data_IF_397555038837
#
_entry.id   IF_397555038837
#
_cell.length_a   1.000
_cell.length_b   1.000
_cell.length_c   1.000
_cell.angle_alpha   90.00
_cell.angle_beta   90.00
_cell.angle_gamma   90.00
#
_symmetry.space_group_name_H-M   'P 1'
#
loop_
_entity.id
_entity.type
_entity.pdbx_description
1 polymer ?
#
# COMPACT_ATOMS: atom_id res chain seq x y z
N UNK A 1 9.71 4.40 7.33
CA UNK A 1 10.98 4.47 6.40
C UNK A 1 11.00 4.98 5.54
N UNK A 2 10.15 5.42 4.67
CA UNK A 2 10.67 6.84 3.30
C UNK A 2 12.01 7.40 3.93
N UNK A 3 11.40 8.06 5.09
CA UNK A 3 12.79 9.51 5.68
C UNK A 3 13.78 8.28 6.06
N UNK A 4 13.93 7.10 6.61
CA UNK A 4 15.01 6.28 7.01
C UNK A 4 16.20 6.43 5.60
N UNK A 5 15.23 5.99 4.55
CA UNK A 5 15.94 6.17 2.82
C UNK A 5 16.48 7.35 2.30
N UNK A 6 15.36 8.00 2.76
CA UNK A 6 15.71 9.63 2.21
C UNK A 6 16.92 10.21 2.64
N UNK A 7 17.01 9.57 4.18
CA UNK A 7 17.97 10.38 4.60
C UNK A 7 19.29 9.74 4.48
N UNK A 8 19.04 8.26 4.58
CA UNK A 8 20.65 7.77 3.90
C UNK A 8 21.27 7.68 2.64
N UNK A 9 20.44 8.04 1.68
CA UNK A 9 20.92 8.55 0.28
C UNK A 9 20.98 10.43 0.22
N UNK A 10 20.70 11.06 0.94
CA UNK A 10 21.72 12.31 1.40
C UNK A 10 22.46 12.33 2.01
N UNK A 11 23.20 11.51 3.00
CA UNK A 11 24.58 11.19 3.91
C UNK A 11 25.42 11.18 2.62
N UNK A 12 24.50 10.29 1.76
CA UNK A 12 25.57 9.12 0.65
C UNK A 12 25.78 10.38 -0.20
N UNK A 13 25.58 10.95 -0.77
CA UNK A 13 25.26 11.75 -1.87
C UNK A 13 25.99 13.60 -1.45
N UNK A 14 25.70 13.84 -0.09
CA UNK A 14 25.68 15.13 0.13
C UNK A 14 25.22 16.03 -0.04
N UNK A 15 23.74 15.97 -0.76
CA UNK A 15 23.03 16.84 -0.59
C UNK A 15 21.82 17.31 0.61
N UNK A 16 21.76 18.26 0.89
CA UNK A 16 20.82 18.81 2.53
C UNK A 16 19.37 18.39 2.21
N UNK A 17 18.72 17.28 2.76
CA UNK A 17 17.21 17.00 3.08
C UNK A 17 16.62 17.75 3.90
N UNK A 18 15.63 18.16 3.77
CA UNK A 18 14.97 19.10 5.01
C UNK A 18 13.40 18.17 4.88
N UNK A 19 13.14 17.66 5.86
CA UNK A 19 12.03 16.67 6.05
C UNK A 19 10.86 17.26 6.77
N UNK A 20 9.83 18.02 6.29
CA UNK A 20 8.66 18.57 6.87
C UNK A 20 7.74 17.46 6.96
N UNK A 21 7.14 17.21 8.06
CA UNK A 21 5.98 16.63 8.17
C UNK A 21 4.41 17.39 8.19
N UNK A 22 3.66 17.61 7.36
CA UNK A 22 2.00 17.93 7.33
C UNK A 22 1.51 17.47 8.72
N UNK A 23 1.54 16.56 9.75
CA UNK A 23 0.85 16.04 10.67
C UNK A 23 -0.57 16.06 10.05
N UNK A 24 -0.47 14.97 9.48
CA UNK A 24 -1.90 14.69 8.53
C UNK A 24 -2.82 16.00 8.44
N UNK A 25 -2.38 16.82 8.07
CA UNK A 25 -3.15 18.61 7.48
C UNK A 25 -2.32 18.85 6.35
N UNK A 26 -3.94 18.42 5.32
CA UNK A 26 -3.46 18.49 3.78
C UNK A 26 -2.82 20.34 3.59
N UNK A 27 -3.38 21.53 4.77
CA UNK A 27 -3.11 22.67 4.58
C UNK A 27 -1.61 22.70 4.78
N UNK A 28 -1.20 21.89 6.04
CA UNK A 28 0.24 22.03 6.69
C UNK A 28 1.04 22.29 5.14
N UNK A 29 0.55 20.86 4.58
CA UNK A 29 1.41 20.46 3.82
C UNK A 29 1.73 21.46 2.40
N UNK A 30 0.47 22.17 2.51
CA UNK A 30 0.63 22.91 1.31
C UNK A 30 1.21 24.20 1.43
N UNK A 31 1.50 24.86 2.62
CA UNK A 31 2.12 25.49 3.53
C UNK A 31 3.39 25.31 3.28
N UNK A 32 3.95 24.26 3.74
CA UNK A 32 5.64 23.41 3.50
C UNK A 32 5.84 23.69 1.84
N UNK A 33 5.10 23.43 1.01
CA UNK A 33 5.10 23.94 -0.55
C UNK A 33 5.22 25.05 -0.68
N UNK A 34 5.06 26.10 -0.47
CA UNK A 34 5.29 27.65 -0.46
C UNK A 34 6.66 28.10 -0.04
N UNK A 35 6.46 27.30 1.15
CA UNK A 35 8.00 27.70 2.05
C UNK A 35 9.31 26.98 1.27
N UNK A 36 9.04 25.88 0.59
CA UNK A 36 10.06 25.02 -0.37
C UNK A 36 10.32 25.96 -1.27
N UNK A 37 9.24 26.12 -2.02
CA UNK A 37 9.41 26.72 -3.68
C UNK A 37 10.03 28.48 -3.25
N UNK A 38 9.69 28.90 -1.88
CA UNK A 38 10.02 30.31 -2.21
C UNK A 38 11.77 30.15 -1.21
N UNK A 39 12.10 29.23 -0.79
CA UNK A 39 13.52 28.63 -0.19
C UNK A 39 14.59 28.34 -1.67
N UNK A 40 14.01 28.08 -2.71
CA UNK A 40 14.65 27.75 -3.69
C UNK A 40 15.54 26.68 -4.07
N UNK A 41 14.63 25.25 -3.30
CA UNK A 41 14.63 24.19 -3.60
C UNK A 41 15.14 23.87 -4.78
N UNK A 42 15.71 22.40 -4.58
CA UNK A 42 16.10 22.29 -6.17
C UNK A 42 15.02 20.91 -6.70
N UNK A 43 14.55 20.23 -5.63
CA UNK A 43 13.33 19.15 -5.92
C UNK A 43 12.78 18.90 -4.82
N UNK A 44 11.30 18.81 -4.92
CA UNK A 44 10.78 18.40 -3.75
C UNK A 44 9.97 16.55 -3.84
N UNK A 45 10.35 16.10 -2.51
CA UNK A 45 9.57 14.90 -2.59
C UNK A 45 8.52 14.84 -1.46
N UNK A 46 6.85 14.41 -1.95
CA UNK A 46 5.78 14.87 -1.34
C UNK A 46 5.37 13.34 -1.64
N UNK A 47 4.84 12.68 -0.36
CA UNK A 47 3.80 11.77 -0.06
C UNK A 47 2.39 12.79 0.30
N UNK A 48 1.36 12.29 -0.24
CA UNK A 48 0.25 13.41 -0.11
C UNK A 48 -0.65 12.94 0.59
N UNK A 49 -1.36 13.94 1.62
CA UNK A 49 -2.42 13.50 2.44
C UNK A 49 -3.84 13.50 1.75
N UNK A 50 -4.00 14.90 1.02
CA UNK A 50 -4.77 15.05 0.01
C UNK A 50 -4.05 15.29 -1.36
N UNK A 51 -4.48 14.13 -1.99
CA UNK A 51 -4.13 13.71 -3.73
C UNK A 51 -4.79 14.96 -4.60
N UNK A 52 -6.07 15.39 -4.42
CA UNK A 52 -6.83 16.06 -5.24
C UNK A 52 -6.36 17.69 -4.55
N UNK A 53 -5.83 18.12 -2.93
CA UNK A 53 -6.19 19.15 -2.53
C UNK A 53 -4.37 19.77 -2.93
N UNK A 54 -3.26 18.85 -3.03
CA UNK A 54 -2.20 19.25 -3.02
C UNK A 54 -1.51 20.08 -4.31
N UNK A 55 -2.41 19.19 -5.51
CA UNK A 55 -2.48 19.77 -6.85
C UNK A 55 -1.86 21.20 -7.60
N UNK A 56 -2.55 22.02 -6.51
CA UNK A 56 -2.08 23.12 -6.71
C UNK A 56 -0.68 23.88 -6.54
N UNK A 57 -0.72 23.41 -5.13
CA UNK A 57 1.15 23.46 -4.69
C UNK A 57 2.14 22.50 -5.75
N UNK A 58 1.46 21.56 -6.23
CA UNK A 58 2.53 20.92 -7.42
C UNK A 58 3.05 21.96 -8.46
N UNK A 59 1.40 22.51 -8.82
CA UNK A 59 1.60 23.03 -10.38
C UNK A 59 2.42 24.25 -9.56
N UNK A 60 2.67 24.76 -8.71
CA UNK A 60 3.17 26.08 -8.47
C UNK A 60 4.37 26.00 -8.66
N UNK A 61 5.09 24.43 -7.88
CA UNK A 61 6.34 24.03 -7.89
C UNK A 61 7.10 24.14 -8.94
N UNK A 62 6.07 23.41 -10.53
CA UNK A 62 6.45 23.14 -11.92
C UNK A 62 6.89 24.57 -12.37
N UNK A 63 5.73 25.29 -12.11
CA UNK A 63 5.86 26.86 -12.74
C UNK A 63 7.16 27.96 -12.31
N UNK A 64 7.65 27.04 -11.06
CA UNK A 64 9.32 27.84 -10.74
C UNK A 64 10.49 26.81 -10.80
N UNK A 65 10.04 26.40 -11.82
CA UNK A 65 11.11 24.84 -12.60
C UNK A 65 11.84 24.12 -11.28
N UNK A 66 10.91 23.64 -10.04
CA UNK A 66 10.99 23.07 -9.35
C UNK A 66 10.35 21.69 -9.43
N UNK A 67 11.49 20.53 -9.68
CA UNK A 67 10.90 19.18 -9.89
C UNK A 67 10.08 18.51 -8.84
N UNK A 68 9.19 17.94 -8.97
CA UNK A 68 8.00 16.94 -8.07
C UNK A 68 8.33 15.54 -8.29
N UNK A 69 8.17 14.75 -7.14
CA UNK A 69 8.40 13.31 -7.13
C UNK A 69 7.60 13.21 -5.88
N UNK A 70 6.17 12.44 -6.79
CA UNK A 70 5.47 12.03 -5.57
C UNK A 70 5.35 10.65 -5.18
N UNK A 71 5.65 10.39 -3.87
CA UNK A 71 5.49 9.10 -3.62
C UNK A 71 4.54 8.35 -2.42
N UNK A 72 4.50 6.90 -2.63
CA UNK A 72 3.14 6.71 -1.85
C UNK A 72 1.82 6.59 -2.71
N UNK A 73 1.28 7.44 -2.32
CA UNK A 73 0.26 8.30 -2.82
C UNK A 73 0.14 8.58 -4.05
N UNK A 74 -1.21 8.37 -4.70
CA UNK A 74 -0.25 8.56 -6.10
C UNK A 74 -1.23 10.28 -6.10
N UNK A 75 -1.06 11.14 -7.32
CA UNK A 75 -1.07 12.03 -7.80
C UNK A 75 -1.53 12.58 -9.12
N UNK A 76 -2.62 12.05 -9.69
CA UNK A 76 -2.80 12.02 -10.93
C UNK A 76 -2.87 13.95 -11.02
N UNK A 77 -1.37 14.44 -12.00
CA UNK A 77 -1.44 15.73 -12.61
C UNK A 77 0.06 15.71 -13.01
N UNK A 78 0.07 15.89 -14.53
CA UNK A 78 1.00 16.42 -15.41
C UNK A 78 2.45 17.08 -14.76
N UNK A 79 2.27 17.87 -13.89
CA UNK A 79 3.17 18.81 -13.36
C UNK A 79 3.87 17.59 -12.30
N UNK A 80 3.98 16.43 -11.85
CA UNK A 80 4.52 15.64 -11.40
C UNK A 80 5.37 14.94 -12.38
N UNK A 81 6.66 15.14 -12.04
CA UNK A 81 7.47 14.52 -12.75
C UNK A 81 7.92 13.42 -12.95
N UNK A 82 7.35 12.76 -11.54
CA UNK A 82 8.08 11.21 -11.03
C UNK A 82 6.68 10.80 -10.34
N UNK A 83 6.17 9.72 -10.59
CA UNK A 83 5.48 8.84 -9.10
C UNK A 83 6.24 7.99 -8.95
N UNK A 84 6.24 7.39 -7.41
CA UNK A 84 6.76 6.32 -7.11
C UNK A 84 5.75 5.79 -5.88
N UNK A 85 5.54 4.47 -6.19
CA UNK A 85 4.56 3.94 -5.30
C UNK A 85 4.85 2.07 -6.40
N UNK A 86 3.43 1.40 -5.04
CA UNK A 86 3.66 0.07 -4.87
C UNK A 86 3.16 -0.58 -6.96
N UNK A 87 3.40 -1.58 -7.19
CA UNK A 87 2.79 -2.22 -8.28
C UNK A 87 1.66 -3.13 -7.65
N UNK A 88 0.81 -2.09 -7.04
CA UNK A 88 -0.59 -2.71 -6.99
C UNK A 88 -1.36 -4.36 -7.60
N UNK A 89 -1.56 -4.24 -9.04
CA UNK A 89 -2.06 -5.23 -9.61
C UNK A 89 -1.10 -6.64 -9.20
N UNK A 90 0.37 -5.98 -9.60
CA UNK A 90 1.19 -7.02 -9.09
C UNK A 90 1.43 -8.12 -8.30
N UNK A 91 1.26 -7.16 -6.82
CA UNK A 91 1.59 -7.60 -5.63
C UNK A 91 -0.15 -8.41 -5.89
N UNK A 92 -1.53 -7.93 -6.27
CA UNK A 92 -2.03 -8.66 -6.32
C UNK A 92 -2.46 -10.16 -7.01
N UNK A 93 -1.31 -10.14 -7.99
CA UNK A 93 -0.97 -11.33 -8.98
C UNK A 93 -0.18 -12.13 -7.69
N UNK A 94 0.84 -11.94 -7.22
CA UNK A 94 1.48 -12.45 -6.20
C UNK A 94 0.64 -12.99 -4.88
N UNK A 95 -0.13 -12.48 -4.39
CA UNK A 95 -0.87 -12.99 -3.43
C UNK A 95 -1.91 -13.92 -3.77
N UNK A 96 -2.48 -13.68 -5.38
CA UNK A 96 -2.84 -14.62 -5.65
C UNK A 96 -2.56 -16.24 -6.03
N UNK A 97 -1.04 -15.97 -6.37
CA UNK A 97 -0.55 -17.01 -6.83
C UNK A 97 -0.29 -18.01 -5.15
N UNK A 98 0.02 -17.51 -4.20
CA UNK A 98 0.41 -17.99 -2.77
C UNK A 98 -1.35 -18.51 -2.80
N UNK A 99 -2.47 -17.97 -2.51
CA UNK A 99 -3.84 -18.85 -2.13
C UNK A 99 -3.85 -19.61 -2.91
N UNK A 100 -3.16 -19.63 -4.49
CA UNK A 100 -4.02 -21.04 -5.47
C UNK A 100 -2.81 -21.98 -5.35
N UNK A 101 -1.84 -22.06 -4.62
CA UNK A 101 -1.11 -23.02 -4.63
C UNK A 101 -0.90 -23.38 -3.47
N UNK A 102 -1.54 -22.76 -1.99
CA UNK A 102 -2.02 -23.36 -0.81
C UNK A 102 -3.16 -23.60 -0.76
N UNK A 103 -4.36 -23.73 -1.82
CA UNK A 103 -5.54 -23.95 -1.99
C UNK A 103 -5.68 -25.14 -2.74
N UNK A 104 -4.73 -25.40 -3.57
CA UNK A 104 -4.22 -27.01 -4.74
C UNK A 104 -4.92 -25.94 -5.92
N UNK A 105 -5.30 -25.07 -6.25
CA UNK A 105 -5.83 -24.53 -7.09
C UNK A 105 -7.87 -24.26 -6.95
N UNK A 106 -8.39 -25.46 -6.35
CA UNK A 106 -9.84 -25.32 -5.92
C UNK A 106 -10.21 -24.90 -4.66
N UNK A 107 -11.83 -24.71 -4.79
CA UNK A 107 -12.25 -24.30 -4.02
C UNK A 107 -12.53 -22.70 -4.16
N UNK A 108 -13.39 -21.92 -2.96
CA UNK A 108 -13.68 -20.30 -3.57
C UNK A 108 -13.56 -19.67 -2.48
N UNK A 109 -13.05 -18.46 -3.06
CA UNK A 109 -12.99 -17.28 -2.23
C UNK A 109 -13.54 -16.22 -2.49
N UNK A 110 -13.88 -15.66 -0.34
CA UNK A 110 -14.54 -14.63 -0.20
C UNK A 110 -13.60 -13.23 -0.50
N UNK A 111 -14.09 -12.16 -0.99
CA UNK A 111 -13.29 -10.85 -0.86
C UNK A 111 -13.73 -9.75 0.08
N UNK A 112 -13.38 -9.08 1.17
CA UNK A 112 -13.30 -7.90 1.43
C UNK A 112 -12.35 -6.62 1.06
N UNK A 113 -13.06 -5.66 0.17
CA UNK A 113 -12.66 -5.34 -0.68
C UNK A 113 -13.06 -3.83 0.01
N UNK A 114 -12.65 -2.77 -1.43
CA UNK A 114 -13.04 -1.48 -0.89
C UNK A 114 -13.26 -0.67 -1.78
N UNK A 115 -14.17 -0.69 -2.16
CA UNK A 115 -15.20 -0.30 -3.82
C UNK A 115 -14.74 1.31 -4.20
N UNK A 116 -14.12 2.44 -2.91
CA UNK A 116 -13.74 3.59 -2.84
C UNK A 116 -12.09 4.14 -3.13
N UNK A 117 -11.96 3.07 -3.49
CA UNK A 117 -10.59 2.77 -3.07
C UNK A 117 -9.23 2.32 -4.52
N UNK A 118 -9.39 3.39 -6.09
CA UNK A 118 -8.43 2.80 -7.48
C UNK A 118 -7.46 1.71 -6.71
N UNK A 119 -6.72 1.15 -6.09
CA UNK A 119 -5.31 1.28 -5.36
C UNK A 119 -5.92 -0.33 -4.80
N UNK A 120 -7.16 -0.05 -4.52
CA UNK A 120 -7.48 -1.50 -3.92
C UNK A 120 -8.12 -1.98 -4.80
N UNK A 121 -8.87 -1.63 -5.70
CA UNK A 121 -9.23 -1.66 -6.96
C UNK A 121 -8.45 -2.53 -7.86
N UNK A 122 -7.37 -2.14 -8.07
CA UNK A 122 -6.16 -2.77 -9.09
C UNK A 122 -5.56 -4.00 -8.08
N UNK A 123 -5.42 -4.01 -6.93
CA UNK A 123 -4.87 -5.00 -5.93
C UNK A 123 -6.03 -5.94 -6.05
N UNK A 124 -7.18 -5.63 -6.11
CA UNK A 124 -8.40 -6.85 -6.66
C UNK A 124 -8.13 -7.44 -7.66
N UNK A 125 -8.31 -6.65 -8.83
CA UNK A 125 -7.89 -7.14 -10.16
C UNK A 125 -6.99 -8.20 -10.45
N UNK A 126 -5.74 -7.89 -9.96
CA UNK A 126 -5.14 -8.95 -10.38
C UNK A 126 -5.00 -10.25 -9.16
N UNK A 127 -5.52 -10.50 -8.01
CA UNK A 127 -6.05 -11.26 -7.30
C UNK A 127 -6.97 -12.02 -7.85
N UNK A 128 -8.23 -11.63 -8.58
CA UNK A 128 -8.97 -12.48 -9.27
C UNK A 128 -8.86 -12.63 -10.49
N UNK A 129 -8.24 -11.98 -11.27
CA UNK A 129 -7.50 -12.72 -12.39
C UNK A 129 -6.79 -13.86 -12.34
N UNK A 130 -5.80 -13.74 -11.22
CA UNK A 130 -4.85 -15.09 -11.48
C UNK A 130 -5.65 -16.51 -10.54
N UNK A 131 -6.73 -15.98 -9.24
CA UNK A 131 -7.20 -17.07 -9.16
C UNK A 131 -8.68 -17.62 -9.65
N UNK A 132 -8.53 -17.12 -10.37
CA UNK A 132 -9.91 -17.35 -11.63
C UNK A 132 -9.13 -18.18 -12.94
N UNK A 133 -8.30 -17.48 -13.14
CA UNK A 133 -6.82 -18.08 -14.21
C UNK A 133 -6.64 -19.91 -13.60
N UNK A 134 -6.01 -20.08 -12.45
CA UNK A 134 -6.04 -21.06 -11.58
C UNK A 134 -6.72 -22.15 -11.81
N UNK A 135 -8.05 -21.50 -11.48
CA UNK A 135 -9.36 -22.83 -11.88
C UNK A 135 -10.10 -22.34 -10.03
N UNK A 136 -10.02 -21.27 -9.80
CA UNK A 136 -10.48 -21.38 -8.46
C UNK A 136 -12.21 -20.50 -8.56
N UNK A 137 -13.10 -20.02 -7.71
CA UNK A 137 -14.04 -19.84 -7.67
C UNK A 137 -13.62 -18.26 -7.13
N UNK A 138 -14.10 -16.84 -7.73
CA UNK A 138 -14.57 -15.79 -7.09
C UNK A 138 -15.89 -15.88 -6.36
N UNK A 139 -16.14 -15.78 -5.29
CA UNK A 139 -17.27 -15.92 -4.47
C UNK A 139 -17.84 -14.81 -4.14
N UNK A 140 -18.61 -14.34 -2.89
CA UNK A 140 -19.27 -13.50 -2.30
C UNK A 140 -17.95 -12.05 -2.06
N UNK A 141 -18.19 -11.05 -2.67
CA UNK A 141 -17.46 -9.64 -2.61
C UNK A 141 -18.33 -8.94 -1.95
N UNK A 142 -17.27 -8.20 -0.85
CA UNK A 142 -18.11 -7.57 0.04
C UNK A 142 -17.63 -6.37 0.34
N UNK A 143 -18.07 -5.03 0.38
CA UNK A 143 -17.50 -3.89 0.85
C UNK A 143 -17.05 -3.23 1.99
N UNK A 144 -16.05 -3.27 2.52
CA UNK A 144 -15.13 -2.32 3.58
C UNK A 144 -15.14 -0.75 3.23
N UNK A 145 -15.14 -0.21 2.47
CA UNK A 145 -15.19 1.15 2.55
C UNK A 145 -14.24 1.55 2.82
N UNK A 146 -12.56 0.93 2.80
CA UNK A 146 -11.26 1.16 3.72
C UNK A 146 -11.62 1.66 5.22
N UNK A 147 -12.69 1.46 5.62
CA UNK A 147 -12.85 1.87 7.17
C UNK A 147 -12.98 0.64 7.76
N UNK A 148 -12.33 -0.15 8.87
CA UNK A 148 -12.10 -0.93 9.94
C UNK A 148 -13.09 -1.52 10.26
N UNK A 149 -13.96 -0.72 10.69
CA UNK A 149 -15.48 -1.16 11.41
C UNK A 149 -16.17 -1.62 10.76
N UNK A 150 -16.31 -0.95 9.42
CA UNK A 150 -17.14 -1.18 8.08
C UNK A 150 -16.81 -2.44 7.60
N UNK A 151 -15.21 -2.53 7.48
CA UNK A 151 -14.71 -3.94 7.34
C UNK A 151 -14.99 -5.35 7.83
N UNK A 152 -15.03 -5.03 9.40
CA UNK A 152 -15.91 -6.09 9.64
C UNK A 152 -16.57 -6.16 10.19
N UNK A 153 -17.60 -5.12 10.41
CA UNK A 153 -19.33 -6.00 10.11
C UNK A 153 -19.37 -6.32 8.47
N UNK A 154 -18.53 -5.60 7.47
CA UNK A 154 -19.30 -7.05 5.83
C UNK A 154 -18.35 -8.08 6.68
N UNK A 155 -17.18 -8.35 6.82
CA UNK A 155 -16.61 -9.73 7.22
C UNK A 155 -17.72 -10.88 7.62
N UNK A 156 -18.06 -10.10 9.28
CA UNK A 156 -19.01 -10.75 9.50
C UNK A 156 -19.88 -11.55 9.33
N UNK A 157 -21.11 -10.33 8.36
CA UNK A 157 -21.81 -10.94 7.22
C UNK A 157 -21.54 -11.87 6.15
N UNK A 158 -20.31 -11.95 5.80
CA UNK A 158 -19.87 -12.43 4.65
C UNK A 158 -19.34 -13.86 5.16
N UNK A 159 -18.96 -14.14 6.34
CA UNK A 159 -18.74 -15.42 7.08
C UNK A 159 -20.02 -16.10 7.43
N UNK A 160 -20.71 -15.13 8.04
CA UNK A 160 -21.95 -16.03 8.57
C UNK A 160 -23.04 -16.34 7.22
N UNK A 161 -22.97 -15.24 5.90
CA UNK A 161 -23.72 -15.85 5.05
C UNK A 161 -23.01 -17.36 4.40
N UNK A 162 -22.02 -17.42 4.84
CA UNK A 162 -21.07 -18.52 3.67
C UNK A 162 -20.56 -19.65 4.84
N UNK A 163 -20.88 -20.69 5.77
CA UNK A 163 -20.55 -21.09 6.36
C UNK A 163 -19.68 -22.80 5.93
N UNK A 164 -19.79 -22.57 4.80
CA UNK A 164 -18.89 -23.28 3.98
C UNK A 164 -17.58 -22.54 3.37
N UNK A 165 -17.16 -21.28 3.44
CA UNK A 165 -16.14 -20.60 2.81
C UNK A 165 -15.00 -21.18 3.88
N UNK A 166 -13.69 -21.02 2.97
CA UNK A 166 -12.42 -21.88 3.69
C UNK A 166 -11.48 -20.55 3.35
N UNK A 167 -11.77 -19.69 2.14
CA UNK A 167 -10.26 -19.08 1.35
C UNK A 167 -11.14 -17.18 2.02
N UNK A 168 -10.29 -16.71 1.95
CA UNK A 168 -10.81 -15.00 2.17
C UNK A 168 -9.60 -14.29 1.60
N UNK A 169 -9.70 -12.90 1.20
CA UNK A 169 -9.10 -12.36 0.69
C UNK A 169 -9.23 -10.89 1.34
N UNK A 170 -8.71 -9.50 1.49
CA UNK A 170 -8.72 -8.41 2.31
C UNK A 170 -7.96 -8.01 1.18
N UNK A 171 -8.26 -6.30 0.59
CA UNK A 171 -7.64 -5.76 -0.36
C UNK A 171 -5.94 -4.69 0.42
N UNK A 172 -6.41 -4.57 1.74
CA UNK A 172 -5.63 -3.01 1.76
C UNK A 172 -5.94 -3.58 3.66
N UNK A 173 -5.22 -2.85 4.49
CA UNK A 173 -4.90 -2.36 6.03
C UNK A 173 -6.47 -2.58 6.20
N UNK A 174 -7.02 -1.98 6.91
CA UNK A 174 -8.44 -1.78 6.74
C UNK A 174 -9.53 -3.08 6.99
N UNK A 175 -9.34 -3.45 5.81
CA UNK A 175 -10.19 -4.41 5.20
C UNK A 175 -9.75 -6.07 5.56
N UNK A 176 -8.31 -6.08 6.19
CA UNK A 176 -7.38 -6.91 6.85
C UNK A 176 -7.68 -6.94 8.22
N UNK A 177 -7.65 -6.04 8.88
CA UNK A 177 -8.06 -5.71 10.71
C UNK A 177 -9.28 -5.98 10.74
N UNK A 178 -9.94 -5.58 9.71
CA UNK A 178 -11.53 -5.83 10.08
C UNK A 178 -11.79 -7.19 9.63
N UNK A 179 -11.33 -7.92 8.73
CA UNK A 179 -11.40 -9.56 8.40
C UNK A 179 -10.91 -10.39 9.84
N UNK A 180 -9.99 -10.17 10.44
CA UNK A 180 -9.32 -10.56 11.41
C UNK A 180 -10.00 -10.27 12.71
N UNK A 181 -10.87 -9.28 13.40
CA UNK A 181 -11.76 -9.18 14.23
C UNK A 181 -12.47 -9.88 14.03
N UNK A 182 -13.32 -9.86 12.59
CA UNK A 182 -14.57 -10.91 12.18
C UNK A 182 -14.10 -12.58 12.57
N UNK A 183 -12.99 -12.83 12.27
CA UNK A 183 -13.07 -14.13 12.17
C UNK A 183 -12.73 -14.32 13.72
N UNK A 184 -11.85 -13.64 14.78
CA UNK A 184 -11.86 -13.93 16.20
C UNK A 184 -13.35 -13.33 16.78
N UNK A 185 -14.16 -13.02 16.56
CA UNK A 185 -15.49 -13.06 17.58
C UNK A 185 -16.44 -14.11 16.92
N UNK A 186 -15.89 -14.59 15.64
CA UNK A 186 -17.07 -15.52 15.53
C UNK A 186 -16.54 -16.88 15.76
N UNK A 187 -14.91 -17.32 16.26
CA UNK A 187 -14.19 -18.31 16.43
C UNK A 187 -13.93 -19.14 15.12
N UNK A 188 -13.33 -18.42 13.93
CA UNK A 188 -13.20 -19.00 12.71
C UNK A 188 -11.91 -19.53 12.09
N UNK A 189 -11.11 -19.32 13.36
CA UNK A 189 -9.52 -19.77 13.25
C UNK A 189 -9.45 -21.05 12.15
N UNK A 190 -10.00 -21.89 13.04
CA UNK A 190 -10.08 -23.34 12.59
C UNK A 190 -10.39 -23.71 11.24
N UNK A 191 -11.31 -22.68 10.95
CA UNK A 191 -12.08 -22.82 9.32
C UNK A 191 -11.55 -21.70 8.35
N UNK A 192 -10.97 -20.77 8.66
CA UNK A 192 -11.12 -20.11 8.06
C UNK A 192 -9.29 -19.88 7.40
N UNK A 193 -8.74 -19.58 6.00
CA UNK A 193 -7.45 -19.74 5.38
C UNK A 193 -7.65 -18.00 4.42
N UNK A 194 -6.66 -17.08 5.40
CA UNK A 194 -6.77 -15.77 4.64
C UNK A 194 -5.24 -15.02 4.09
N UNK A 195 -6.19 -14.48 3.15
CA UNK A 195 -4.53 -13.61 2.75
C UNK A 195 -5.08 -12.06 2.41
N UNK A 196 -4.31 -11.09 2.83
CA UNK A 196 -4.28 -9.98 2.31
C UNK A 196 -3.16 -8.64 2.26
N UNK A 197 -3.01 -8.09 2.45
CA UNK A 197 -2.16 -6.74 2.46
C UNK A 197 -1.86 -6.42 3.74
N UNK A 198 -0.72 -5.19 3.70
CA UNK A 198 -0.18 -4.65 4.74
C UNK A 198 0.26 -5.08 6.21
N UNK A 199 1.14 -4.92 6.31
CA UNK A 199 1.35 -5.60 8.06
C UNK A 199 1.55 -5.14 8.80
N UNK A 200 0.68 -5.45 10.15
CA UNK A 200 0.48 -4.97 11.47
C UNK A 200 0.41 -5.68 12.60
N UNK A 201 0.15 -5.48 13.81
CA UNK A 201 -0.02 -5.93 14.95
C UNK A 201 -1.04 -6.65 14.91
N UNK A 202 -1.79 -6.84 14.74
CA UNK A 202 -2.94 -7.71 14.06
C UNK A 202 -2.69 -8.70 13.49
N UNK A 203 -2.25 -8.38 11.97
CA UNK A 203 -1.95 -9.01 10.84
C UNK A 203 -0.47 -10.22 11.73
N UNK A 204 0.20 -9.54 11.99
CA UNK A 204 1.70 -10.85 13.00
C UNK A 204 0.69 -11.57 14.11
N UNK A 205 0.40 -10.75 14.62
CA UNK A 205 -0.81 -12.05 15.41
C UNK A 205 -1.55 -12.98 15.00
N UNK A 206 -2.00 -12.85 13.57
CA UNK A 206 -2.95 -13.96 13.17
C UNK A 206 -1.92 -14.37 11.96
N UNK A 207 -0.74 -13.88 11.33
CA UNK A 207 0.26 -15.03 11.06
C UNK A 207 0.56 -15.86 11.92
N UNK A 208 1.17 -15.03 13.27
CA UNK A 208 1.41 -16.65 13.98
C UNK A 208 0.41 -17.34 14.80
N UNK A 209 -0.78 -17.38 14.78
CA UNK A 209 -1.82 -18.18 14.45
C UNK A 209 -2.22 -18.89 13.51
N UNK A 210 -1.13 -19.15 12.52
CA UNK A 210 -1.94 -19.42 11.10
C UNK A 210 -2.41 -19.70 10.54
N UNK A 211 -3.59 -18.92 10.51
CA UNK A 211 -4.72 -19.06 9.77
C UNK A 211 -5.11 -17.59 8.87
N UNK A 212 -4.23 -16.79 9.29
CA UNK A 212 -3.73 -15.75 7.97
C UNK A 212 -2.77 -16.33 7.17
N UNK A 213 -2.52 -16.36 6.11
CA UNK A 213 -1.26 -17.84 5.33
C UNK A 213 0.02 -16.59 4.52
N UNK A 214 -0.62 -15.07 4.21
CA UNK A 214 0.24 -14.85 3.31
C UNK A 214 -0.72 -12.84 3.57
N UNK A 215 0.69 -12.12 3.65
CA UNK A 215 0.10 -10.72 3.43
C UNK A 215 1.18 -10.11 2.58
N UNK A 216 0.72 -9.29 1.15
CA UNK A 216 1.64 -8.05 0.94
C UNK A 216 2.31 -7.50 1.93
N UNK A 217 3.24 -7.18 1.74
CA UNK A 217 4.24 -5.71 2.36
C UNK A 217 4.73 -5.26 1.28
N UNK A 218 4.41 -3.56 1.69
CA UNK A 218 4.92 -2.91 0.81
C UNK A 218 6.56 -2.47 0.99
N UNK A 219 7.55 -2.07 0.00
CA UNK A 219 8.61 -1.99 0.69
C UNK A 219 8.73 -0.44 0.69
N UNK A 220 8.38 0.32 1.83
CA UNK A 220 8.46 1.75 1.70
C UNK A 220 9.69 2.44 1.92
N UNK A 221 10.75 1.63 2.83
CA UNK A 221 12.29 2.06 2.68
C UNK A 221 12.56 2.33 1.24
N UNK A 222 12.43 0.90 0.12
CA UNK A 222 12.57 1.74 -1.41
C UNK A 222 11.80 2.95 -2.33
N UNK A 223 10.43 3.11 -1.73
CA UNK A 223 9.96 3.98 -2.20
C UNK A 223 10.66 5.30 -1.87
N UNK A 224 11.68 5.62 -0.33
CA UNK A 224 12.34 7.01 0.05
C UNK A 224 13.74 6.68 -0.83
N UNK A 225 13.98 5.88 -1.28
CA UNK A 225 15.45 4.88 -1.46
C UNK A 225 15.02 5.36 -3.11
N UNK A 226 14.35 5.30 -4.17
CA UNK A 226 14.18 5.36 -5.23
C UNK A 226 13.44 6.84 -5.62
N UNK A 227 12.43 7.68 -4.77
CA UNK A 227 12.28 8.77 -4.88
C UNK A 227 13.02 10.02 -4.62
N UNK A 228 14.16 9.84 -3.68
CA UNK A 228 15.47 10.79 -3.40
C UNK A 228 16.05 10.53 -4.66
N UNK A 229 16.49 8.95 -5.23
CA UNK A 229 17.42 9.28 -6.28
C UNK A 229 17.25 9.60 -7.50
N UNK A 230 15.33 9.91 -8.08
CA UNK A 230 14.87 10.79 -8.97
C UNK A 230 14.66 12.05 -8.90
N UNK A 231 14.58 12.46 -7.44
CA UNK A 231 14.61 14.02 -7.16
C UNK A 231 16.23 14.67 -7.33
N UNK A 232 17.32 13.95 -6.76
CA UNK A 232 18.56 14.14 -7.07
C UNK A 232 18.60 14.51 -8.35
N UNK A 233 18.49 13.17 -9.23
CA UNK A 233 18.68 13.73 -10.82
C UNK A 233 17.67 14.85 -11.54
N UNK A 234 16.33 14.91 -11.31
CA UNK A 234 16.06 15.96 -11.61
C UNK A 234 16.36 17.11 -11.12
N UNK A 235 17.04 17.29 -10.21
CA UNK A 235 17.36 18.69 -9.30
C UNK A 235 18.51 18.78 -9.55
N UNK A 236 19.66 18.23 -10.61
CA UNK A 236 20.71 18.29 -11.40
C UNK A 236 20.37 18.23 -12.54
N UNK A 237 19.43 18.13 -12.94
CA UNK A 237 19.27 19.06 -14.68
C UNK A 237 19.06 17.60 -15.42
N UNK A 238 18.88 16.16 -14.91
CA UNK A 238 19.36 14.83 -15.49
C UNK A 238 17.60 14.56 -15.58
N UNK A 239 17.24 13.39 -15.94
CA UNK A 239 16.21 12.81 -16.27
C UNK A 239 15.64 11.65 -14.98
N UNK A 240 14.44 11.44 -14.75
CA UNK A 240 13.96 10.25 -13.87
C UNK A 240 13.01 9.71 -14.52
N UNK A 241 12.83 8.31 -14.80
CA UNK A 241 11.55 8.00 -15.33
C UNK A 241 10.31 8.40 -14.56
N UNK A 242 8.80 8.52 -15.07
CA UNK A 242 7.38 9.51 -14.76
C UNK A 242 6.86 8.45 -14.23
N UNK A 243 7.32 6.87 -14.07
CA UNK A 243 6.65 6.30 -12.82
C UNK A 243 7.89 4.96 -12.51
N UNK A 244 8.01 4.96 -11.58
CA UNK A 244 8.46 3.67 -10.76
C UNK A 244 8.05 2.76 -9.94
N UNK A 245 7.26 2.08 -10.69
CA UNK A 245 6.93 0.91 -9.46
C UNK A 245 7.66 -0.25 -8.88
N UNK A 246 7.02 -0.06 -7.79
CA UNK A 246 7.98 -0.72 -6.55
C UNK A 246 7.43 -2.30 -5.84
N UNK A 247 8.40 -3.48 -6.37
CA UNK A 247 8.10 -4.37 -5.98
C UNK A 247 7.39 -4.70 -4.52
N UNK A 248 6.60 -5.74 -4.22
CA UNK A 248 6.19 -6.02 -2.78
C UNK A 248 6.69 -7.11 -2.64
N UNK A 249 6.93 -7.58 -1.07
CA UNK A 249 7.07 -8.60 -0.91
C UNK A 249 5.80 -9.58 -0.04
N UNK A 250 5.98 -11.56 -0.20
CA UNK A 250 4.75 -11.67 0.46
C UNK A 250 5.56 -12.02 1.76
N UNK A 251 4.44 -11.82 2.42
CA UNK A 251 5.12 -12.41 4.41
C UNK A 251 4.23 -13.38 4.30
N UNK A 252 3.94 -14.29 4.93
CA UNK A 252 4.36 -15.49 5.80
C UNK A 252 4.29 -15.83 7.17
N UNK A 253 3.82 -16.99 7.97
CA UNK A 253 4.17 -17.65 8.82
C UNK A 253 5.32 -17.82 9.27
N UNK A 254 6.28 -18.01 7.82
CA UNK A 254 7.61 -18.84 8.29
C UNK A 254 8.57 -17.74 8.50
N UNK A 255 8.48 -16.60 7.42
CA UNK A 255 9.13 -14.98 7.34
C UNK A 255 8.90 -14.17 8.26
N UNK A 256 7.90 -13.86 8.99
CA UNK A 256 6.80 -12.80 9.33
C UNK A 256 8.41 -12.11 10.73
N UNK A 257 9.10 -13.25 10.87
CA UNK A 257 10.52 -12.91 11.86
C UNK A 257 11.15 -11.85 11.56
N UNK A 258 11.03 -11.98 10.23
CA UNK A 258 13.04 -11.29 9.25
C UNK A 258 12.02 -9.87 8.75
N UNK A 259 10.35 -9.65 9.20
CA UNK A 259 9.89 -8.10 8.70
C UNK A 259 9.47 -7.31 10.07
N UNK A 260 9.72 -7.74 11.05
CA UNK A 260 9.26 -7.28 12.06
C UNK A 260 9.65 -5.72 12.22
N UNK A 261 10.86 -5.55 11.71
CA UNK A 261 11.22 -4.05 11.45
C UNK A 261 10.66 -2.67 10.71
N UNK A 262 9.32 -3.23 9.87
CA UNK A 262 8.18 -2.80 9.45
C UNK A 262 6.86 -1.65 10.29
N UNK A 263 7.34 -2.77 11.60
CA UNK A 263 6.54 -2.20 12.91
C UNK A 263 7.38 -1.69 13.52
N UNK A 264 8.83 -1.04 13.84
CA UNK A 264 9.43 -0.36 14.29
C UNK A 264 9.19 1.21 13.91
N UNK A 265 8.73 1.61 15.32
CA UNK A 265 7.96 3.43 15.16
C UNK A 265 9.09 4.37 15.35
#
# INVERSE_FOLDING_TARGET
QINNAAQKIADQTGVELQIISGNDDSVSQANAFDNLIASGVDAIIVDAIDTDGIKPSIVKADAAGIPVVAVDATVDDPAVDTQVGTANAEGGVQIGDTLTALANNTGTVGIVGALNSTIQLERQKGFTDTVSAAGMTVGTVVDGRNIQENAQTAAENLLTGNPDMQYVYATGEPALIGLVAAVNSQNAQDRIQAVGWDLSDQAVSALNAGWLKGVVQQNTFEFGYEAMNAAIDLGCGRTAPADIPVPTQIVTPENVGDYMYYLEK
#
